data_IF_326427951680
#
_entry.id   IF_326427951680
#
_cell.length_a   1.000
_cell.length_b   1.000
_cell.length_c   1.000
_cell.angle_alpha   90.00
_cell.angle_beta   90.00
_cell.angle_gamma   90.00
#
_symmetry.space_group_name_H-M   'P 1'
#
loop_
_entity.id
_entity.type
_entity.pdbx_description
1 polymer ?
#
# COMPACT_ATOMS: atom_id res chain seq x y z
N UNK A 1 2.55 -18.36 9.32
CA UNK A 1 3.19 -16.84 9.20
C UNK A 1 3.33 -16.59 7.72
N UNK A 2 2.96 -17.32 6.75
CA UNK A 2 2.37 -17.19 5.47
C UNK A 2 1.18 -15.99 5.23
N UNK A 3 -0.14 -16.62 6.11
CA UNK A 3 -1.32 -15.23 6.38
C UNK A 3 -0.87 -14.01 6.42
N UNK A 4 0.09 -14.04 7.69
CA UNK A 4 0.63 -12.52 8.11
C UNK A 4 1.34 -11.76 7.15
N UNK A 5 2.17 -12.64 6.28
CA UNK A 5 2.88 -12.02 5.20
C UNK A 5 1.83 -11.50 4.41
N UNK A 6 1.14 -11.97 3.75
CA UNK A 6 0.18 -12.17 2.41
C UNK A 6 -0.99 -10.48 2.99
N UNK A 7 -1.56 -11.32 4.65
CA UNK A 7 -2.00 -9.54 4.97
C UNK A 7 -1.30 -7.90 4.95
N UNK A 8 -0.39 -8.44 5.42
CA UNK A 8 0.87 -7.19 5.42
C UNK A 8 1.03 -6.57 3.98
N UNK A 9 1.28 -7.34 2.91
CA UNK A 9 1.42 -7.54 1.62
C UNK A 9 -0.03 -6.52 1.10
N UNK A 10 -1.28 -7.02 1.50
CA UNK A 10 -2.14 -6.29 1.05
C UNK A 10 -2.84 -5.23 2.23
N UNK A 11 -1.93 -4.94 3.27
CA UNK A 11 -2.05 -3.71 3.34
C UNK A 11 -1.34 -2.77 3.69
N UNK A 12 -0.51 -3.42 2.59
CA UNK A 12 0.89 -2.56 2.10
C UNK A 12 0.34 -1.58 0.92
N UNK A 13 -0.52 -1.87 0.18
CA UNK A 13 -1.37 -1.16 -1.06
C UNK A 13 -2.08 0.21 -0.60
N UNK A 14 -2.31 0.20 0.94
CA UNK A 14 -2.80 1.24 1.57
C UNK A 14 -1.82 2.69 1.32
N UNK A 15 -0.34 2.05 0.95
CA UNK A 15 0.57 3.59 1.14
C UNK A 15 0.21 3.93 -0.21
N UNK A 16 0.45 3.34 -1.50
CA UNK A 16 0.31 4.05 -3.05
C UNK A 16 -1.03 4.26 -3.12
N UNK A 17 -2.57 3.75 -2.61
CA UNK A 17 -3.75 4.15 -2.95
C UNK A 17 -3.87 5.59 -2.14
N UNK A 18 -3.28 5.89 -0.66
CA UNK A 18 -3.06 6.99 -0.58
C UNK A 18 -2.74 8.09 -1.00
N UNK A 19 -1.82 7.54 -1.17
CA UNK A 19 -0.77 8.58 -2.08
C UNK A 19 -1.71 9.28 -3.46
N UNK A 20 -1.80 7.95 -4.31
CA UNK A 20 -2.62 8.49 -5.22
C UNK A 20 -4.08 9.26 -5.38
N UNK A 21 -4.92 9.36 -4.30
CA UNK A 21 -6.09 9.31 -3.80
C UNK A 21 -5.52 11.40 -3.19
N UNK A 22 -3.99 11.28 -2.96
CA UNK A 22 -3.79 12.67 -2.55
C UNK A 22 -3.05 13.69 -3.70
N UNK A 23 -2.82 12.87 -4.76
CA UNK A 23 -2.02 13.57 -6.00
C UNK A 23 -3.76 13.89 -6.52
N UNK A 24 -5.18 13.35 -6.57
CA UNK A 24 -6.11 13.50 -7.14
C UNK A 24 -6.82 14.65 -6.62
N UNK A 25 -7.56 16.22 -6.96
CA UNK A 25 -8.25 17.00 -6.89
C UNK A 25 -9.86 16.12 -6.71
N UNK A 26 -10.08 16.27 -5.23
CA UNK A 26 -11.36 15.37 -4.89
C UNK A 26 -12.25 16.03 -4.03
N UNK A 27 -13.19 16.54 -4.07
CA UNK A 27 -14.25 17.07 -3.42
C UNK A 27 -14.54 16.72 -1.84
N UNK A 28 -13.75 15.82 -1.64
CA UNK A 28 -13.90 14.97 -0.36
C UNK A 28 -12.55 15.29 0.73
N UNK A 29 -11.75 16.09 -0.41
CA UNK A 29 -10.60 16.69 0.67
C UNK A 29 -11.05 18.11 1.18
N UNK A 30 -12.50 18.54 0.82
CA UNK A 30 -12.70 19.83 1.26
C UNK A 30 -11.86 21.17 0.66
N UNK A 31 -11.09 21.17 -0.12
CA UNK A 31 -10.50 22.13 -0.67
C UNK A 31 -10.80 22.64 -1.50
N UNK A 32 -11.85 23.47 -0.91
CA UNK A 32 -12.22 24.41 -1.85
C UNK A 32 -11.72 25.71 -2.13
N UNK A 33 -12.16 26.25 -3.67
CA UNK A 33 -11.36 27.48 -4.25
C UNK A 33 -10.81 28.36 -2.90
N UNK A 34 -9.88 27.94 -2.89
CA UNK A 34 -9.49 29.34 -1.54
C UNK A 34 -7.83 28.69 -0.43
N UNK A 35 -7.82 27.75 -0.90
CA UNK A 35 -6.57 27.19 -0.09
C UNK A 35 -4.78 27.41 -0.78
N UNK A 36 -4.69 28.94 -0.57
CA UNK A 36 -3.72 29.65 -0.60
C UNK A 36 -2.55 28.48 -0.01
N UNK A 37 -1.55 28.37 -0.97
CA UNK A 37 -0.14 27.64 -1.11
C UNK A 37 0.31 26.13 -1.14
N UNK A 38 -1.10 24.97 -1.03
CA UNK A 38 -0.52 24.00 -1.43
C UNK A 38 -0.58 23.31 -2.96
N UNK A 39 0.50 23.57 -3.35
CA UNK A 39 0.25 23.23 -4.82
C UNK A 39 0.52 21.76 -4.87
N UNK A 40 -0.75 20.72 -5.14
CA UNK A 40 -1.34 19.19 -5.14
C UNK A 40 -0.19 18.49 -5.26
N UNK A 41 1.16 17.72 -4.84
CA UNK A 41 1.93 17.03 -5.09
C UNK A 41 1.64 16.48 -6.99
N UNK A 42 1.96 16.51 -7.67
CA UNK A 42 1.79 15.99 -8.85
C UNK A 42 2.04 14.40 -9.41
N UNK A 43 0.83 14.08 -10.30
CA UNK A 43 0.61 12.49 -10.06
C UNK A 43 2.43 12.06 -10.40
N UNK A 44 2.95 12.61 -10.84
CA UNK A 44 4.47 11.86 -11.27
C UNK A 44 5.57 11.70 -10.02
N UNK A 45 4.65 12.50 -8.95
CA UNK A 45 5.36 12.00 -7.47
C UNK A 45 4.55 10.68 -6.50
N UNK A 46 3.71 10.57 -7.01
CA UNK A 46 2.81 9.13 -6.63
C UNK A 46 3.45 7.78 -7.34
N UNK A 47 3.62 8.06 -8.54
CA UNK A 47 4.35 6.51 -9.27
C UNK A 47 5.51 5.89 -8.47
N UNK A 48 6.54 6.47 -8.02
CA UNK A 48 7.47 5.67 -7.86
C UNK A 48 7.26 5.00 -6.46
N UNK A 49 5.89 5.48 -5.87
CA UNK A 49 5.13 4.80 -4.37
C UNK A 49 4.68 3.36 -5.07
N UNK A 50 4.00 4.06 -5.71
CA UNK A 50 3.19 2.65 -6.45
C UNK A 50 3.92 1.52 -6.85
N UNK A 51 5.08 1.92 -7.95
CA UNK A 51 5.91 0.94 -8.55
C UNK A 51 6.91 0.37 -6.96
N UNK A 52 6.91 1.05 -6.19
CA UNK A 52 7.91 0.61 -5.20
C UNK A 52 7.12 -0.58 -4.15
N UNK A 53 5.74 0.11 -4.29
CA UNK A 53 4.63 -0.83 -3.29
C UNK A 53 4.19 -2.47 -3.83
N UNK A 54 4.17 -1.74 -5.20
CA UNK A 54 4.10 -3.10 -5.69
C UNK A 54 5.32 -4.46 -6.15
N UNK A 55 6.10 -3.91 -5.81
CA UNK A 55 7.40 -4.59 -6.32
C UNK A 55 7.93 -4.99 -4.63
N UNK A 56 7.85 -4.50 -3.67
CA UNK A 56 7.21 -4.97 -2.42
C UNK A 56 6.64 -6.12 -2.12
N UNK A 57 5.34 -5.74 -2.26
CA UNK A 57 4.16 -6.81 -2.21
C UNK A 57 4.27 -8.27 -3.03
N UNK A 58 4.63 -7.82 -4.41
CA UNK A 58 5.06 -8.96 -5.60
C UNK A 58 6.06 -9.99 -4.55
N UNK A 59 7.18 -9.55 -3.96
CA UNK A 59 7.97 -9.71 -3.59
C UNK A 59 7.79 -10.39 -2.44
N UNK A 60 6.84 -10.40 -1.35
CA UNK A 60 6.37 -10.76 -0.14
C UNK A 60 5.43 -11.98 -0.54
N UNK A 61 4.22 -11.66 -1.32
CA UNK A 61 3.16 -12.52 -1.78
C UNK A 61 3.52 -13.72 -2.87
N UNK A 62 4.36 -13.39 -3.37
CA UNK A 62 5.19 -14.57 -4.29
C UNK A 62 5.85 -15.97 -3.03
N UNK A 63 6.64 -14.73 -2.79
CA UNK A 63 7.35 -15.83 -1.32
C UNK A 63 6.53 -16.72 -0.50
N UNK A 64 5.62 -16.11 0.13
CA UNK A 64 4.70 -16.54 1.13
C UNK A 64 3.73 -17.74 0.57
N UNK A 65 3.23 -17.42 -1.17
CA UNK A 65 1.98 -18.70 -1.73
C UNK A 65 2.46 -18.44 -2.48
N UNK A 66 3.44 -18.22 -3.25
CA UNK A 66 3.80 -18.66 -4.50
C UNK A 66 3.39 -17.82 -5.87
N UNK A 67 3.80 -18.33 -6.97
CA UNK A 67 4.02 -17.18 -7.99
C UNK A 67 2.57 -16.25 -8.60
N UNK A 68 1.57 -17.09 -8.92
CA UNK A 68 0.75 -17.26 -9.03
C UNK A 68 -0.41 -16.70 -8.25
N UNK A 69 -0.45 -17.30 -7.00
CA UNK A 69 -1.01 -16.58 -6.01
C UNK A 69 -1.01 -15.66 -5.66
N UNK A 70 0.34 -15.12 -5.34
CA UNK A 70 0.95 -13.99 -5.00
C UNK A 70 0.34 -12.92 -5.78
N UNK A 71 0.32 -12.86 -7.04
CA UNK A 71 0.12 -11.95 -8.26
C UNK A 71 -1.46 -12.02 -7.99
N UNK A 72 -2.26 -12.90 -7.95
CA UNK A 72 -3.72 -12.80 -7.81
C UNK A 72 -3.90 -12.07 -6.34
N UNK A 73 -3.23 -12.38 -5.31
CA UNK A 73 -3.68 -11.87 -3.93
C UNK A 73 -3.09 -10.03 -4.35
N UNK A 74 -2.17 -9.90 -4.76
CA UNK A 74 -1.98 -8.14 -5.47
C UNK A 74 -2.86 -7.60 -6.20
N UNK A 75 -3.37 -8.20 -7.10
CA UNK A 75 -4.49 -7.60 -7.96
C UNK A 75 -5.68 -7.26 -7.02
N UNK A 76 -5.98 -8.41 -6.07
CA UNK A 76 -7.34 -8.69 -5.33
C UNK A 76 -7.47 -7.06 -4.11
N UNK A 77 -5.90 -7.45 -3.89
CA UNK A 77 -6.34 -6.46 -2.19
C UNK A 77 -6.11 -4.55 -3.07
N UNK A 78 -5.66 -4.89 -4.18
CA UNK A 78 -5.76 -3.44 -4.65
C UNK A 78 -7.27 -3.31 -5.22
N UNK A 79 -7.87 -3.72 -5.93
CA UNK A 79 -8.83 -3.98 -6.24
C UNK A 79 -9.79 -3.61 -5.08
N UNK A 80 -10.10 -4.56 -3.89
CA UNK A 80 -10.83 -4.48 -2.64
C UNK A 80 -10.26 -3.33 -1.41
N UNK A 81 -9.41 -3.15 -1.45
CA UNK A 81 -8.79 -2.08 -0.69
C UNK A 81 -9.09 -0.47 -1.15
N UNK A 82 -8.77 -0.52 -2.73
CA UNK A 82 -9.14 0.65 -3.28
C UNK A 82 -10.59 0.90 -3.67
N UNK A 83 -11.37 0.20 -3.28
CA UNK A 83 -12.94 0.45 -3.54
C UNK A 83 -13.58 0.56 -1.50
N UNK A 84 -12.69 0.17 -0.80
CA UNK A 84 -13.25 0.41 0.26
C UNK A 84 -12.46 1.63 0.92
N UNK A 85 -11.32 2.10 0.32
CA UNK A 85 -10.58 3.43 0.40
C UNK A 85 -11.35 4.45 -0.32
N UNK A 86 -12.18 4.23 -1.26
CA UNK A 86 -13.33 5.12 -1.89
C UNK A 86 -14.12 5.10 -1.25
N UNK A 87 -15.28 3.98 -0.45
CA UNK A 87 -16.43 4.12 0.05
C UNK A 87 -16.29 4.79 1.23
N UNK A 88 -15.00 4.77 1.81
CA UNK A 88 -14.10 5.12 3.48
C UNK A 88 -14.02 6.83 3.25
N UNK A 89 -13.71 7.15 2.30
CA UNK A 89 -13.26 8.37 2.19
C UNK A 89 -14.71 9.67 1.48
N UNK A 90 -16.02 8.60 0.87
CA UNK A 90 -17.11 9.18 0.40
C UNK A 90 -17.52 9.69 2.15
N UNK A 91 -17.45 8.79 2.91
CA UNK A 91 -18.34 8.43 4.69
C UNK A 91 -17.69 9.83 5.11
N UNK A 92 -16.11 9.11 5.34
CA UNK A 92 -15.49 9.90 6.47
C UNK A 92 -14.22 10.38 6.13
N UNK A 93 -13.68 11.02 5.23
CA UNK A 93 -12.01 11.16 4.83
C UNK A 93 -11.56 12.04 6.04
N UNK A 94 -11.56 12.93 6.85
CA UNK A 94 -10.69 13.38 7.93
C UNK A 94 -10.29 12.20 8.77
N UNK A 95 -11.06 10.70 9.30
CA UNK A 95 -10.52 10.02 9.95
C UNK A 95 -9.80 8.81 9.02
N UNK A 96 -10.59 8.57 7.58
CA UNK A 96 -9.81 7.36 7.53
C UNK A 96 -8.88 7.51 6.56
N UNK A 97 -8.18 8.26 6.11
CA UNK A 97 -7.13 8.95 5.28
C UNK A 97 -5.62 8.46 6.32
N UNK A 98 -5.80 8.84 7.72
CA UNK A 98 -5.09 8.80 8.43
C UNK A 98 -4.42 7.47 8.62
N UNK A 99 -5.58 6.82 8.97
CA UNK A 99 -5.60 5.67 9.59
C UNK A 99 -5.01 4.36 8.29
N UNK A 100 -5.84 4.59 6.81
CA UNK A 100 -5.02 4.09 5.94
C UNK A 100 -3.63 4.25 5.68
N UNK A 101 -2.82 5.22 6.04
CA UNK A 101 -1.38 5.53 5.75
C UNK A 101 -1.01 4.94 6.90
N UNK A 102 -1.56 4.46 8.06
CA UNK A 102 -0.91 4.29 9.26
C UNK A 102 -0.65 2.35 8.99
N UNK A 103 -1.76 1.88 8.33
CA UNK A 103 -2.28 0.27 8.42
C UNK A 103 -0.91 0.12 7.15
N UNK A 104 -0.97 0.70 5.59
CA UNK A 104 -0.28 0.91 4.81
C UNK A 104 1.40 0.82 5.61
N UNK A 105 1.67 1.95 6.09
CA UNK A 105 3.04 1.38 7.15
C UNK A 105 2.92 0.08 8.05
N UNK A 106 2.50 0.14 8.39
CA UNK A 106 2.47 -1.50 9.28
C UNK A 106 2.60 -2.39 8.31
N UNK A 107 1.27 -2.53 7.00
CA UNK A 107 1.70 -3.45 6.19
C UNK A 107 3.18 -3.40 5.38
N UNK A 108 3.78 -2.43 5.13
CA UNK A 108 4.94 -2.17 4.25
C UNK A 108 6.20 -2.72 5.34
N UNK A 109 6.22 -2.34 6.49
CA UNK A 109 7.20 -2.78 7.34
C UNK A 109 7.45 -3.94 7.92
N UNK A 110 5.75 -4.91 7.75
CA UNK A 110 5.74 -5.91 7.41
C UNK A 110 6.13 -6.54 6.83
N UNK A 111 5.96 -6.57 5.29
CA UNK A 111 6.70 -7.38 3.81
C UNK A 111 7.92 -7.26 4.59
N UNK A 112 8.87 -6.00 4.55
CA UNK A 112 10.19 -5.60 4.85
C UNK A 112 10.77 -6.49 5.50
N UNK A 113 10.15 -6.83 6.74
CA UNK A 113 10.87 -7.88 8.11
C UNK A 113 10.65 -9.10 7.30
N UNK A 114 9.52 -9.58 6.74
CA UNK A 114 9.59 -10.72 6.29
C UNK A 114 10.67 -11.11 5.17
N UNK A 115 10.89 -10.52 4.13
CA UNK A 115 11.90 -10.19 3.66
C UNK A 115 13.35 -10.75 3.97
N UNK A 116 13.34 -9.40 4.70
CA UNK A 116 14.78 -9.18 5.81
C UNK A 116 15.33 -10.96 6.24
N UNK A 117 13.67 -11.42 6.53
CA UNK A 117 13.73 -12.96 7.44
C UNK A 117 14.55 -13.79 6.43
N UNK A 118 13.62 -13.76 5.81
CA UNK A 118 13.78 -15.46 4.61
C UNK A 118 15.56 -15.07 3.65
N UNK A 119 15.93 -13.72 3.91
CA UNK A 119 17.37 -13.54 4.01
C UNK A 119 18.19 -14.51 4.22
N UNK A 120 17.95 -13.79 5.57
CA UNK A 120 18.75 -14.40 6.25
C UNK A 120 18.73 -15.66 6.85
N UNK A 121 17.30 -16.22 6.60
CA UNK A 121 17.36 -17.69 6.60
C UNK A 121 18.08 -18.05 5.43
N UNK A 122 18.20 -17.99 4.62
CA UNK A 122 18.72 -18.30 3.14
C UNK A 122 20.23 -18.00 3.21
N UNK A 123 20.95 -17.23 3.48
CA UNK A 123 22.47 -16.87 3.78
C UNK A 123 23.00 -18.28 5.15
N UNK A 124 21.84 -18.51 6.15
CA UNK A 124 22.40 -19.42 7.04
C UNK A 124 22.39 -20.71 6.64
N UNK A 125 21.80 -21.31 5.54
CA UNK A 125 21.75 -22.20 4.72
C UNK A 125 23.54 -22.70 3.71
N UNK A 126 23.65 -21.34 3.38
CA UNK A 126 25.28 -20.96 2.56
C UNK A 126 26.54 -21.00 3.34
N UNK A 127 27.26 -20.63 4.55
CA UNK A 127 27.44 -21.09 5.30
C UNK A 127 27.78 -22.25 6.50
#
# INVERSE_FOLDING_TARGET
>A
MNELIAACAALASLIALTRWARAVPTRAWGHGAGSTGQTPPAPLRAWPVAIGTLVLQGLAATAATGLAAGLALVAASWMVLGWLLVLAMNQWPAASLPWAQRLGALGGAGCVLALAWELVRAGSWAA
#
